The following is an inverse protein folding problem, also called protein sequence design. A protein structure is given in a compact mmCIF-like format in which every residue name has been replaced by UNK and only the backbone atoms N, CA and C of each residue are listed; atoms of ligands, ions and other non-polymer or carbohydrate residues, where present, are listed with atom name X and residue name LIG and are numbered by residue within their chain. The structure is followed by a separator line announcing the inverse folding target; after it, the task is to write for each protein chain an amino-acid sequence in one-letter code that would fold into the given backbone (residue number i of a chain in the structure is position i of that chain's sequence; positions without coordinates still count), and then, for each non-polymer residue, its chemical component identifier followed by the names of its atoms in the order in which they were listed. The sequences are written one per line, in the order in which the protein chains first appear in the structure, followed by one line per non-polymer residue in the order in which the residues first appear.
data_IF_567969270848
#
_entry.id   IF_567969270848
#
_cell.length_a   1.000
_cell.length_b   1.000
_cell.length_c   1.000
_cell.angle_alpha   90.00
_cell.angle_beta   90.00
_cell.angle_gamma   90.00
#
_symmetry.space_group_name_H-M   'P 1'
#
loop_
_entity.id
_entity.type
_entity.pdbx_description
1 polymer ?
#
# COMPACT_ATOMS: atom_id res chain seq x y z
N UNK A 1 -25.23 -4.82 7.14
CA UNK A 1 -23.80 -5.34 7.20
C UNK A 1 -23.10 -3.77 7.46
N UNK A 2 -22.06 -4.18 8.56
CA UNK A 2 -20.88 -3.42 8.51
C UNK A 2 -19.68 -3.90 8.63
N UNK A 3 -19.37 -3.83 7.19
CA UNK A 3 -17.75 -4.35 6.80
C UNK A 3 -16.92 -3.88 7.25
N UNK A 4 -15.82 -4.60 8.51
CA UNK A 4 -14.45 -3.82 8.82
C UNK A 4 -13.20 -4.69 8.09
N UNK A 5 -12.60 -3.91 7.49
CA UNK A 5 -11.44 -3.83 6.69
C UNK A 5 -10.67 -5.21 7.66
N UNK A 6 -10.81 -5.03 9.08
CA UNK A 6 -9.92 -5.73 10.23
C UNK A 6 -10.16 -7.09 10.12
N UNK A 7 -11.63 -7.37 8.93
CA UNK A 7 -12.17 -8.77 9.14
C UNK A 7 -11.38 -9.54 8.05
N UNK A 8 -10.68 -8.88 7.06
CA UNK A 8 -10.02 -9.25 5.87
C UNK A 8 -8.64 -9.33 5.81
N UNK A 9 -8.16 -7.88 6.75
CA UNK A 9 -6.49 -7.80 6.10
C UNK A 9 -5.76 -9.03 7.21
N UNK A 10 -4.81 -9.21 7.06
CA UNK A 10 -3.83 -10.02 8.06
C UNK A 10 -3.17 -8.96 9.01
N UNK A 11 -2.46 -9.27 10.38
CA UNK A 11 -1.84 -8.89 10.49
C UNK A 11 -0.43 -8.01 10.55
N UNK A 12 0.01 -8.70 8.95
CA UNK A 12 1.12 -7.94 8.70
C UNK A 12 0.45 -6.82 7.39
N UNK A 13 -0.87 -7.23 6.89
CA UNK A 13 -1.01 -6.19 6.09
C UNK A 13 -1.61 -4.72 6.90
N UNK A 14 -2.31 -4.77 8.18
CA UNK A 14 -2.75 -3.67 9.11
C UNK A 14 -1.42 -3.48 9.56
N UNK A 15 -0.62 -3.72 9.65
CA UNK A 15 1.22 -3.20 9.57
C UNK A 15 1.65 -2.05 8.60
N UNK A 16 1.72 -2.59 7.78
CA UNK A 16 2.11 -2.03 6.50
C UNK A 16 1.13 -0.93 6.14
N UNK A 17 -0.93 -0.60 6.69
CA UNK A 17 -1.38 0.25 7.06
C UNK A 17 -1.06 1.42 8.10
N UNK A 18 -0.34 1.07 9.01
CA UNK A 18 -0.14 1.42 10.14
C UNK A 18 0.85 2.29 10.10
N UNK A 19 2.01 1.84 9.01
CA UNK A 19 2.86 2.15 8.55
C UNK A 19 3.17 3.35 7.64
N UNK A 20 2.24 3.15 6.89
CA UNK A 20 2.01 4.22 5.43
C UNK A 20 1.85 5.66 5.51
N UNK A 21 1.91 6.23 4.64
CA UNK A 21 2.21 7.68 4.90
C UNK A 21 0.80 8.21 5.31
N UNK A 22 0.92 9.20 6.39
CA UNK A 22 -0.55 9.83 7.02
C UNK A 22 -0.88 10.76 5.93
N UNK A 23 -2.21 10.69 5.64
CA UNK A 23 -3.38 11.90 5.21
C UNK A 23 -2.54 13.31 6.20
N UNK A 24 -2.00 14.32 5.54
CA UNK A 24 -1.86 16.22 6.29
C UNK A 24 -2.84 16.58 6.65
N UNK A 25 -4.15 15.61 7.27
CA UNK A 25 -5.21 16.19 7.99
C UNK A 25 -5.41 16.26 9.18
N UNK A 26 -5.60 17.66 9.57
CA UNK A 26 -5.87 18.09 11.08
C UNK A 26 -6.86 17.51 11.92
N UNK A 27 -7.23 16.92 11.10
CA UNK A 27 -8.67 15.90 12.32
C UNK A 27 -7.55 14.80 13.05
N UNK A 28 -7.53 14.11 14.29
CA UNK A 28 -7.21 13.07 14.61
C UNK A 28 -7.65 11.90 13.80
N UNK A 29 -9.23 11.67 14.09
CA UNK A 29 -10.14 10.89 13.52
C UNK A 29 -9.41 10.47 12.00
N UNK A 30 -9.14 11.85 11.00
CA UNK A 30 -8.88 11.60 9.82
C UNK A 30 -7.29 11.23 9.87
N UNK A 31 -5.95 10.96 10.57
CA UNK A 31 -5.05 10.73 10.35
C UNK A 31 -4.86 9.30 11.24
N UNK A 32 -5.89 8.56 11.69
CA UNK A 32 -5.83 6.86 12.13
C UNK A 32 -6.95 6.69 10.40
N UNK A 33 -7.67 6.93 10.22
CA UNK A 33 -8.52 6.13 8.97
C UNK A 33 -7.76 6.24 7.50
N UNK A 34 -7.50 7.64 7.57
CA UNK A 34 -6.90 8.01 6.04
C UNK A 34 -5.55 7.73 5.80
N UNK A 35 -5.14 7.60 4.73
CA UNK A 35 -3.65 7.54 4.68
C UNK A 35 -3.45 8.13 3.43
N UNK A 36 -2.04 7.75 2.60
CA UNK A 36 -2.04 8.52 1.40
C UNK A 36 -1.55 6.86 0.38
N UNK A 37 -2.04 6.86 -1.29
CA UNK A 37 -1.53 6.01 -1.92
C UNK A 37 -0.32 6.19 -2.52
N UNK A 38 0.52 5.00 -2.15
CA UNK A 38 2.11 5.39 -2.73
C UNK A 38 2.16 5.55 -4.01
N UNK A 39 1.33 5.46 -4.77
CA UNK A 39 1.53 5.67 -6.39
C UNK A 39 1.25 7.35 -6.84
N UNK A 40 -0.18 7.58 -6.56
CA UNK A 40 -0.84 9.06 -6.80
C UNK A 40 -0.59 9.64 -5.95
N UNK A 41 -0.28 9.65 -4.70
CA UNK A 41 -0.56 10.42 -3.62
C UNK A 41 -1.58 11.03 -3.21
N UNK A 42 -3.06 10.62 -3.64
CA UNK A 42 -4.19 10.63 -3.10
C UNK A 42 -4.64 10.07 -1.81
N UNK A 43 -5.52 10.69 -1.43
CA UNK A 43 -5.88 9.95 -0.15
C UNK A 43 -7.09 8.46 -0.19
N UNK A 44 -6.45 7.80 0.85
CA UNK A 44 -7.31 6.55 0.96
C UNK A 44 -7.63 6.44 2.29
N UNK A 45 -9.12 6.23 2.12
CA UNK A 45 -9.97 6.10 3.42
C UNK A 45 -9.88 4.20 4.09
N UNK A 46 -9.45 4.24 5.62
CA UNK A 46 -9.74 2.83 5.72
C UNK A 46 -10.80 1.98 5.16
N UNK A 47 -12.13 2.24 5.70
CA UNK A 47 -13.40 1.76 5.07
C UNK A 47 -13.94 1.31 3.90
N UNK A 48 -12.86 2.16 2.82
CA UNK A 48 -13.03 1.72 1.88
C UNK A 48 -11.97 0.79 0.73
N UNK A 49 -11.49 -0.86 2.04
CA UNK A 49 -10.72 -1.23 1.41
C UNK A 49 -11.80 -2.02 0.34
N UNK A 50 -11.19 -3.23 -0.49
CA UNK A 50 -11.45 -3.30 -1.60
C UNK A 50 -12.70 -4.54 -1.48
N UNK A 51 -12.66 -5.44 -0.41
CA UNK A 51 -13.26 -6.56 -0.10
C UNK A 51 -14.76 -5.88 0.65
N UNK A 52 -14.67 -4.35 0.99
CA UNK A 52 -15.54 -3.80 1.69
C UNK A 52 -16.41 -3.19 1.08
N UNK A 53 -16.09 -2.44 0.08
CA UNK A 53 -16.68 -1.43 -0.78
C UNK A 53 -15.50 -1.43 -2.16
N UNK A 54 -15.85 -2.79 -2.88
CA UNK A 54 -16.01 -2.96 -4.69
C UNK A 54 -16.19 -2.30 -5.43
N UNK A 55 -17.17 -1.38 -5.21
CA UNK A 55 -17.54 -0.15 -6.30
C UNK A 55 -17.54 1.20 -5.72
N UNK A 56 -16.68 1.28 -4.82
CA UNK A 56 -15.79 2.71 -4.56
C UNK A 56 -15.10 3.11 -5.54
N UNK A 57 -15.13 4.06 -5.55
CA UNK A 57 -13.88 5.05 -6.80
C UNK A 57 -13.03 5.00 -6.29
N UNK A 58 -12.92 5.09 -4.43
CA UNK A 58 -11.58 5.34 -3.90
C UNK A 58 -10.72 4.16 -2.65
N UNK A 59 -11.73 3.01 -3.72
CA UNK A 59 -11.32 1.53 -2.81
C UNK A 59 -10.04 0.99 -3.14
N UNK A 60 -9.03 0.43 -1.87
CA UNK A 60 -7.76 0.51 -2.26
C UNK A 60 -7.31 -0.59 -1.42
N UNK A 61 -6.22 -1.32 -1.90
CA UNK A 61 -5.60 -2.42 -1.30
C UNK A 61 -3.96 -3.00 -1.32
N UNK A 62 -3.65 -3.87 -1.00
CA UNK A 62 -2.25 -3.94 -0.89
C UNK A 62 -1.37 -4.87 -1.87
N UNK A 63 -0.33 -3.71 -2.84
CA UNK A 63 0.08 -3.93 -3.82
C UNK A 63 2.02 -3.87 -3.56
N UNK A 64 2.49 -4.94 -3.80
CA UNK A 64 3.84 -5.36 -4.53
C UNK A 64 4.97 -3.95 -5.14
N UNK A 65 5.24 -3.39 -4.48
CA UNK A 65 6.41 -2.61 -4.94
C UNK A 65 7.28 -3.04 -5.97
N UNK A 66 7.68 -4.18 -5.89
CA UNK A 66 8.26 -5.05 -6.86
C UNK A 66 7.97 -6.20 -7.07
N UNK A 67 6.80 -5.93 -8.36
CA UNK A 67 6.24 -7.24 -8.39
C UNK A 67 6.48 -8.54 -8.58
N UNK A 68 5.50 -9.70 -8.14
CA UNK A 68 5.86 -11.35 -7.66
C UNK A 68 6.38 -11.51 -8.96
N UNK A 69 5.95 -11.73 -10.15
CA UNK A 69 6.10 -12.34 -11.03
C UNK A 69 7.81 -11.93 -12.15
N UNK A 70 8.52 -10.70 -11.30
CA UNK A 70 9.44 -9.68 -11.42
C UNK A 70 10.80 -9.93 -10.67
N UNK A 71 10.28 -10.94 -9.40
CA UNK A 71 11.50 -10.35 -8.15
C UNK A 71 12.30 -11.13 -8.32
N UNK A 72 12.51 -12.06 -8.84
CA UNK A 72 13.77 -12.82 -9.31
C UNK A 72 14.76 -11.91 -10.08
N UNK A 73 14.25 -11.33 -11.12
CA UNK A 73 15.08 -10.55 -12.03
C UNK A 73 14.89 -8.72 -11.09
N UNK A 74 14.41 -8.73 -10.43
CA UNK A 74 14.84 -7.38 -9.98
C UNK A 74 15.31 -7.88 -8.32
N UNK A 75 16.31 -8.59 -7.91
CA UNK A 75 17.07 -8.73 -6.63
C UNK A 75 18.14 -7.95 -6.54
N UNK A 76 18.84 -7.42 -7.40
CA UNK A 76 19.52 -5.89 -7.28
C UNK A 76 18.85 -4.82 -6.33
N UNK A 77 17.53 -4.52 -6.92
CA UNK A 77 17.08 -3.97 -6.42
C UNK A 77 16.10 -4.15 -5.13
N UNK A 78 16.10 -5.08 -5.15
CA UNK A 78 15.13 -5.87 -3.83
C UNK A 78 16.15 -5.61 -2.42
N UNK A 79 17.68 -5.59 -2.61
CA UNK A 79 18.88 -5.70 -1.79
C UNK A 79 19.00 -4.25 -1.19
N UNK A 80 18.45 -3.63 -2.42
CA UNK A 80 18.94 -2.00 -1.93
C UNK A 80 17.97 -1.72 -1.31
N UNK A 81 17.05 -1.73 -1.06
CA UNK A 81 15.69 -1.98 -0.44
C UNK A 81 15.61 -2.95 1.21
N UNK A 82 16.25 -3.41 0.97
CA UNK A 82 16.66 -4.51 2.29
C UNK A 82 15.64 -5.19 2.21
N UNK A 83 14.23 -5.22 0.43
CA UNK A 83 13.55 -6.32 0.96
C UNK A 83 14.20 -8.08 0.52
N UNK A 84 14.14 -8.97 1.47
CA UNK A 84 14.34 -10.72 1.59
C UNK A 84 13.47 -11.18 1.04
N UNK A 85 12.57 -11.39 0.20
CA UNK A 85 11.52 -11.71 -0.27
C UNK A 85 10.54 -11.20 -0.80
N UNK A 86 9.77 -12.03 -1.60
CA UNK A 86 9.00 -11.46 -2.05
C UNK A 86 7.59 -11.05 -1.46
N UNK A 87 7.08 -11.92 -0.32
CA UNK A 87 6.22 -11.37 0.97
C UNK A 87 6.59 -10.69 1.88
N UNK A 88 8.08 -10.08 1.92
CA UNK A 88 8.42 -9.14 2.79
C UNK A 88 7.57 -8.27 2.66
N UNK A 89 7.25 -7.94 4.74
CA UNK A 89 6.78 -6.46 4.91
C UNK A 89 6.73 -4.67 3.86
N UNK A 90 8.53 -5.22 3.79
CA UNK A 90 9.17 -3.67 3.08
C UNK A 90 8.49 -4.22 1.43
N UNK A 91 8.52 -4.99 0.98
CA UNK A 91 7.68 -5.06 -0.49
C UNK A 91 5.89 -4.90 -0.87
N UNK A 92 5.65 -4.44 0.68
CA UNK A 92 4.05 -3.72 0.65
C UNK A 92 3.76 -2.53 0.63
N UNK A 93 2.78 -2.39 0.11
CA UNK A 93 2.01 -1.16 -0.51
C UNK A 93 0.60 -0.62 0.13
N UNK A 94 0.08 0.07 0.48
CA UNK A 94 -1.26 0.63 0.14
C UNK A 94 -1.02 1.77 -1.21
N UNK A 95 -2.32 1.45 -1.86
CA UNK A 95 -2.46 1.81 -2.84
C UNK A 95 -4.12 1.73 -3.65
N UNK A 96 -4.37 2.67 -4.56
CA UNK A 96 -6.13 2.57 -4.94
C UNK A 96 -5.69 1.63 -5.67
N UNK A 97 -6.62 0.60 -5.79
CA UNK A 97 -6.94 -0.13 -6.67
C UNK A 97 -6.98 0.15 -8.29
N UNK A 98 -7.02 1.02 -8.92
CA UNK A 98 -6.95 1.69 -10.04
C UNK A 98 -5.65 2.11 -10.17
N UNK A 99 -4.85 2.74 -9.13
CA UNK A 99 -3.69 2.59 -9.29
C UNK A 99 -2.68 1.58 -9.78
N UNK A 100 -3.31 0.43 -8.66
CA UNK A 100 -2.63 -0.79 -9.31
C UNK A 100 -2.65 -1.08 -10.39
N UNK A 101 -3.51 -1.33 -11.23
CA UNK A 101 -4.32 -1.57 -12.32
C UNK A 101 -3.59 -0.89 -13.30
N UNK A 102 -3.38 -0.01 -13.37
CA UNK A 102 -2.26 1.23 -13.99
C UNK A 102 -1.24 0.59 -13.75
N UNK A 103 -0.72 0.60 -12.90
CA UNK A 103 0.64 -0.29 -12.78
C UNK A 103 1.09 -1.73 -13.05
N UNK A 104 0.08 -2.40 -13.01
CA UNK A 104 0.57 -4.14 -13.39
C UNK A 104 1.41 -4.70 -12.78
N UNK A 105 2.26 -5.17 -14.04
CA UNK A 105 3.47 -5.79 -13.67
C UNK A 105 4.42 -4.65 -14.36
N UNK A 106 4.81 -3.67 -14.00
CA UNK A 106 5.42 -2.88 -14.50
C UNK A 106 6.11 -2.04 -13.32
N UNK A 107 7.42 -2.59 -13.17
CA UNK A 107 7.98 -1.88 -11.92
C UNK A 107 8.82 -0.25 -12.25
N UNK A 108 8.47 0.75 -11.35
CA UNK A 108 9.31 1.86 -11.40
C UNK A 108 10.04 2.10 -10.28
N UNK A 109 11.47 2.48 -10.61
CA UNK A 109 13.01 2.53 -9.71
C UNK A 109 12.33 3.70 -8.70
N UNK A 110 11.73 5.01 -9.38
CA UNK A 110 11.43 5.99 -8.58
C UNK A 110 11.60 6.39 -7.24
N UNK A 111 12.15 6.85 -6.75
CA UNK A 111 12.40 7.16 -4.94
C UNK A 111 11.04 7.76 -4.54
N UNK A 112 10.46 8.88 -5.48
CA UNK A 112 9.47 9.70 -4.87
C UNK A 112 7.76 9.01 -4.79
N UNK A 113 7.52 8.54 -5.64
CA UNK A 113 6.28 7.98 -6.03
C UNK A 113 5.45 6.51 -6.18
N UNK A 114 6.42 5.87 -5.18
CA UNK A 114 5.86 4.26 -4.90
C UNK A 114 6.62 3.89 -3.60
N UNK A 115 6.46 4.25 -2.66
CA UNK A 115 7.18 4.28 -1.14
C UNK A 115 6.11 5.30 -0.24
N UNK A 116 5.17 3.74 0.31
CA UNK A 116 4.85 3.58 1.45
C UNK A 116 6.33 3.81 2.25
N UNK A 117 6.90 5.38 2.48
CA UNK A 117 7.50 5.51 3.74
C UNK A 117 7.28 4.43 4.69
N UNK A 118 7.75 3.43 4.55
CA UNK A 118 7.73 2.66 6.17
C UNK A 118 9.08 3.52 7.28
N UNK A 119 8.63 4.21 7.78
CA UNK A 119 9.19 5.05 8.92
C UNK A 119 9.61 3.47 9.27
N UNK A 120 11.17 3.51 9.33
CA UNK A 120 11.90 2.42 9.98
C UNK A 120 12.77 3.66 11.42
N UNK A 121 12.34 3.74 12.37
CA UNK A 121 13.13 4.47 13.64
C UNK A 121 13.99 3.45 14.12
#
# INVERSE_FOLDING_TARGET
MNCSPYDYLSKKELGVWDKAKRCACPDNDCEQNHKICALCLGTIVFAAYVECQPNSDFKWNIDHIIPKKRFNSLIGEAIKRKIVSVNDERNLQIVHVSCNEIKGDNFNSNEINGYGIIEYN
#
